data_IF_821355583526
#
_entry.id   IF_821355583526
#
_cell.length_a   1.000
_cell.length_b   1.000
_cell.length_c   1.000
_cell.angle_alpha   90.00
_cell.angle_beta   90.00
_cell.angle_gamma   90.00
#
_symmetry.space_group_name_H-M   'P 1'
#
loop_
_entity.id
_entity.type
_entity.pdbx_description
1 polymer ?
#
# COMPACT_ATOMS: atom_id res chain seq x y z
N UNK A 1 9.53 16.04 7.93
CA UNK A 1 9.99 14.39 6.84
C UNK A 1 10.38 15.22 5.94
N UNK A 2 11.86 14.30 5.96
CA UNK A 2 12.87 14.36 4.64
C UNK A 2 12.24 14.08 3.40
N UNK A 3 12.45 15.20 2.37
CA UNK A 3 12.07 14.72 1.09
C UNK A 3 12.33 12.93 0.68
N UNK A 4 13.34 12.17 1.20
CA UNK A 4 13.42 11.07 0.76
C UNK A 4 12.45 10.33 1.83
N UNK A 5 12.31 11.03 2.86
CA UNK A 5 11.01 9.93 3.95
C UNK A 5 9.68 9.77 2.78
N UNK A 6 9.21 11.58 2.04
CA UNK A 6 8.19 11.60 1.74
C UNK A 6 7.99 10.69 0.18
N UNK A 7 9.16 10.39 -0.17
CA UNK A 7 9.19 10.16 -1.44
C UNK A 7 9.07 8.46 -0.65
N UNK A 8 9.56 7.72 0.05
CA UNK A 8 9.20 6.18 0.80
C UNK A 8 7.97 6.03 0.56
N UNK A 9 7.44 7.07 1.44
CA UNK A 9 5.75 7.03 1.58
C UNK A 9 5.19 7.01 0.20
N UNK A 10 5.27 7.78 -0.74
CA UNK A 10 5.19 8.12 -2.60
C UNK A 10 5.25 6.25 -2.93
N UNK A 11 6.30 5.77 -3.11
CA UNK A 11 6.79 4.50 -3.46
C UNK A 11 5.95 3.31 -3.12
N UNK A 12 5.00 3.64 -1.41
CA UNK A 12 4.46 2.68 -0.78
C UNK A 12 3.66 1.44 -1.29
N UNK A 13 2.86 2.28 -2.01
CA UNK A 13 1.38 1.74 -2.78
C UNK A 13 2.27 0.56 -3.89
N UNK A 14 2.78 1.26 -4.23
CA UNK A 14 3.66 0.42 -5.62
C UNK A 14 4.27 -0.48 -4.84
N UNK A 15 5.09 -0.73 -3.94
CA UNK A 15 5.68 -1.79 -3.29
C UNK A 15 4.79 -2.91 -3.28
N UNK A 16 3.33 -1.84 -2.61
CA UNK A 16 2.27 -3.32 -2.02
C UNK A 16 1.70 -4.08 -3.17
N UNK A 17 1.68 -3.12 -4.49
CA UNK A 17 1.31 -3.51 -5.64
C UNK A 17 2.77 -4.96 -6.56
N UNK A 18 3.64 -4.28 -6.26
CA UNK A 18 4.78 -5.28 -6.64
C UNK A 18 4.87 -6.66 -6.15
N UNK A 19 5.04 -6.71 -4.79
CA UNK A 19 4.75 -7.89 -3.97
C UNK A 19 3.25 -8.78 -4.29
N UNK A 20 2.20 -8.08 -4.98
CA UNK A 20 1.18 -8.74 -4.78
C UNK A 20 0.84 -9.22 -6.18
N UNK A 21 1.35 -8.65 -7.33
CA UNK A 21 1.27 -8.98 -8.76
C UNK A 21 2.43 -10.27 -8.97
N UNK A 22 3.69 -9.93 -8.37
CA UNK A 22 5.02 -10.89 -8.11
C UNK A 22 6.05 -9.98 -9.33
N UNK A 23 5.65 -9.04 -9.66
CA UNK A 23 6.49 -8.29 -10.79
C UNK A 23 7.27 -6.87 -10.12
N UNK A 24 8.35 -6.82 -10.60
CA UNK A 24 8.74 -5.15 -9.75
C UNK A 24 8.51 -4.03 -9.91
N UNK A 25 8.19 -3.82 -11.57
CA UNK A 25 7.80 -2.76 -11.92
C UNK A 25 7.08 -2.42 -13.34
N UNK A 26 6.87 -4.35 -13.64
CA UNK A 26 6.33 -4.53 -15.01
C UNK A 26 4.87 -4.94 -14.78
N UNK A 27 3.86 -4.01 -14.19
CA UNK A 27 2.43 -4.08 -14.12
C UNK A 27 1.63 -4.31 -15.58
N UNK A 28 0.72 -5.21 -15.13
CA UNK A 28 -0.45 -5.64 -16.06
C UNK A 28 -1.13 -3.98 -16.54
N UNK A 29 -1.71 -3.83 -17.73
CA UNK A 29 -2.61 -2.85 -17.64
C UNK A 29 -4.13 -2.55 -17.03
N UNK A 30 -4.43 -3.44 -16.36
CA UNK A 30 -5.42 -4.07 -15.53
C UNK A 30 -5.40 -3.77 -13.97
N UNK A 31 -4.09 -4.48 -13.75
CA UNK A 31 -3.91 -4.27 -12.44
C UNK A 31 -3.18 -3.08 -12.05
N UNK A 32 -2.80 -2.18 -12.84
CA UNK A 32 -2.71 -0.81 -12.64
C UNK A 32 -3.67 -0.17 -12.17
N UNK A 33 -5.06 -0.60 -13.56
CA UNK A 33 -6.22 0.19 -13.55
C UNK A 33 -6.75 0.27 -12.05
N UNK A 34 -6.64 -0.72 -11.93
CA UNK A 34 -7.54 -1.20 -10.47
C UNK A 34 -7.02 -0.96 -9.12
N UNK A 35 -5.44 -0.59 -9.48
CA UNK A 35 -4.63 0.15 -8.49
C UNK A 35 -5.11 1.52 -8.09
N UNK A 36 -5.15 1.77 -9.45
CA UNK A 36 -4.97 4.06 -9.38
C UNK A 36 -6.86 3.83 -8.73
N UNK A 37 -7.32 3.15 -9.39
CA UNK A 37 -8.87 3.12 -8.73
C UNK A 37 -9.26 3.16 -7.34
N UNK A 38 -7.96 2.13 -6.45
CA UNK A 38 -8.07 1.56 -5.35
C UNK A 38 -7.36 3.26 -4.16
N UNK A 39 -6.07 3.42 -4.83
CA UNK A 39 -5.87 4.68 -4.44
C UNK A 39 -6.39 5.97 -4.03
N UNK A 40 -7.14 6.25 -5.24
CA UNK A 40 -8.41 7.16 -5.45
C UNK A 40 -9.41 6.72 -4.06
N UNK A 41 -10.54 5.88 -4.15
CA UNK A 41 -11.02 5.23 -3.21
C UNK A 41 -10.96 4.95 -1.91
N UNK A 42 -9.44 4.46 -1.65
CA UNK A 42 -9.30 4.94 -0.49
C UNK A 42 -8.57 6.65 0.22
N UNK A 43 -8.02 6.95 -0.61
CA UNK A 43 -8.18 8.20 -0.31
C UNK A 43 -9.61 9.24 0.18
N UNK A 44 -10.15 9.31 -0.53
CA UNK A 44 -11.56 9.97 -0.37
C UNK A 44 -12.14 9.22 1.26
N UNK A 45 -11.94 8.08 1.51
CA UNK A 45 -12.58 7.87 2.67
C UNK A 45 -11.52 7.90 4.01
N UNK A 46 -10.06 8.19 4.01
CA UNK A 46 -9.22 8.11 4.64
C UNK A 46 -9.09 9.32 5.66
N UNK A 47 -8.66 9.78 6.60
CA UNK A 47 -8.49 10.98 7.47
C UNK A 47 -7.44 11.61 6.52
N UNK A 48 -7.68 12.75 6.73
CA UNK A 48 -6.88 13.99 6.23
C UNK A 48 -5.41 13.76 6.08
N UNK A 49 -4.33 13.32 6.77
CA UNK A 49 -3.17 13.36 6.75
C UNK A 49 -2.87 11.61 5.73
N UNK A 50 -3.89 10.68 6.21
CA UNK A 50 -3.47 9.98 4.32
C UNK A 50 -3.82 10.13 3.04
N UNK A 51 -4.87 10.70 3.73
CA UNK A 51 -5.67 11.39 2.02
C UNK A 51 -4.34 12.51 1.54
N UNK A 52 -4.04 13.50 2.21
CA UNK A 52 -3.37 14.29 1.79
C UNK A 52 -2.00 14.05 1.07
N UNK A 53 -1.30 12.96 1.74
CA UNK A 53 -0.37 11.71 1.15
C UNK A 53 -0.66 10.76 -0.09
N UNK A 54 -1.76 10.31 0.01
CA UNK A 54 -2.64 9.46 -1.42
C UNK A 54 -2.95 10.57 -2.06
N UNK A 55 -3.06 11.50 -2.08
CA UNK A 55 -3.35 12.65 -3.28
C UNK A 55 -1.77 12.55 -4.44
N UNK A 56 -0.62 13.10 -3.40
CA UNK A 56 0.65 13.00 -4.06
C UNK A 56 0.81 11.75 -4.93
N UNK A 57 0.06 10.82 -4.67
CA UNK A 57 0.40 9.81 -5.85
C UNK A 57 -0.38 10.39 -7.40
N UNK A 58 -1.73 10.77 -7.05
CA UNK A 58 -2.25 10.43 -8.31
C UNK A 58 -2.16 11.98 -9.23
N UNK A 59 -1.11 12.89 -8.75
CA UNK A 59 -0.69 13.86 -9.37
C UNK A 59 0.24 13.53 -11.08
N UNK A 60 1.23 12.89 -10.14
CA UNK A 60 2.22 12.27 -11.60
C UNK A 60 2.19 10.77 -11.28
N UNK A 61 1.20 9.55 -12.55
CA UNK A 61 1.29 8.40 -12.20
C UNK A 61 2.63 8.03 -12.68
N UNK A 62 2.75 9.00 -14.10
CA UNK A 62 4.37 8.07 -14.62
C UNK A 62 5.11 8.40 -13.74
N UNK A 63 5.55 9.40 -13.54
CA UNK A 63 6.92 9.46 -13.12
C UNK A 63 6.60 8.81 -11.68
N UNK A 64 5.89 8.45 -10.72
CA UNK A 64 6.05 7.34 -9.97
C UNK A 64 6.61 6.50 -10.69
N UNK A 65 5.58 5.55 -11.49
CA UNK A 65 6.10 4.11 -12.08
C UNK A 65 7.89 4.11 -12.48
N UNK A 66 7.92 5.56 -13.31
CA UNK A 66 9.84 5.65 -13.40
C UNK A 66 10.56 5.59 -12.02
N UNK A 67 9.93 6.34 -11.43
CA UNK A 67 10.77 6.29 -9.89
C UNK A 67 10.94 5.19 -9.71
N UNK A 68 10.29 4.04 -9.54
CA UNK A 68 9.94 3.06 -8.90
C UNK A 68 10.69 1.99 -9.70
N UNK A 69 10.70 2.08 -10.99
CA UNK A 69 11.99 1.41 -11.96
C UNK A 69 12.97 2.14 -11.61
N UNK A 70 13.71 3.25 -11.47
CA UNK A 70 14.98 3.17 -10.83
C UNK A 70 15.08 3.02 -9.42
N UNK A 71 14.38 2.90 -8.47
CA UNK A 71 14.41 2.37 -7.04
C UNK A 71 15.27 1.41 -6.86
N UNK A 72 16.27 1.38 -6.66
CA UNK A 72 17.04 -0.28 -6.35
C UNK A 72 16.86 -0.75 -4.89
N UNK A 73 15.70 -0.28 -4.22
CA UNK A 73 15.46 -1.00 -3.03
C UNK A 73 14.52 -2.40 -3.37
N UNK A 74 15.00 -3.74 -2.66
CA UNK A 74 14.27 -4.54 -2.90
C UNK A 74 12.84 -4.23 -2.43
N UNK A 75 11.52 -4.92 -2.68
CA UNK A 75 10.03 -4.99 -2.16
C UNK A 75 9.89 -5.21 -0.88
N UNK A 76 10.85 -5.78 -0.26
CA UNK A 76 11.27 -5.99 1.11
C UNK A 76 11.81 -4.76 2.01
N UNK A 77 12.41 -4.45 1.59
CA UNK A 77 13.41 -3.51 1.95
C UNK A 77 12.60 -2.29 2.07
N UNK A 78 11.84 -1.38 1.03
CA UNK A 78 11.28 -0.56 1.00
C UNK A 78 9.74 -0.87 1.75
N UNK A 79 9.18 -1.56 1.94
CA UNK A 79 8.25 -1.88 2.93
C UNK A 79 8.73 -1.68 4.31
N UNK A 80 9.74 -2.06 4.80
CA UNK A 80 10.62 -1.90 5.87
C UNK A 80 10.93 -0.54 6.04
N UNK A 81 10.81 0.24 5.18
CA UNK A 81 11.38 1.34 5.67
C UNK A 81 9.97 2.37 5.60
N UNK A 82 9.25 2.43 4.83
CA UNK A 82 7.98 2.55 5.28
C UNK A 82 7.94 2.63 6.63
N UNK A 83 8.06 1.52 7.49
CA UNK A 83 7.58 1.64 8.90
C UNK A 83 8.55 2.33 9.32
N UNK A 84 9.55 2.35 9.34
CA UNK A 84 10.70 3.40 10.14
C UNK A 84 10.36 4.49 9.58
N UNK A 85 10.23 5.13 8.94
CA UNK A 85 9.16 6.53 8.10
C UNK A 85 8.02 6.73 9.09
N UNK A 86 7.42 5.98 9.13
CA UNK A 86 6.00 6.39 9.92
C UNK A 86 6.48 6.50 11.18
N UNK A 87 7.35 5.49 11.58
CA UNK A 87 7.85 5.25 13.03
C UNK A 87 5.98 4.70 13.63
N UNK A 88 6.33 4.99 15.24
CA UNK A 88 5.48 3.79 15.89
C UNK A 88 3.87 4.94 16.58
N UNK A 89 3.73 5.84 15.36
CA UNK A 89 2.45 6.82 15.61
C UNK A 89 1.18 6.46 15.12
N UNK A 90 0.19 6.41 16.17
CA UNK A 90 -1.10 6.14 15.70
C UNK A 90 -1.83 6.88 14.52
N UNK A 91 -1.40 8.51 14.16
CA UNK A 91 -1.64 9.47 13.33
C UNK A 91 -1.57 8.68 12.27
N UNK A 92 -0.66 7.94 11.76
CA UNK A 92 0.48 7.11 10.37
C UNK A 92 -0.54 5.38 10.14
N UNK A 93 -1.26 4.90 11.48
CA UNK A 93 -1.82 3.90 11.50
C UNK A 93 -2.61 3.87 10.07
N UNK A 94 -3.52 4.68 10.12
CA UNK A 94 -4.32 4.97 8.87
C UNK A 94 -3.75 4.84 7.42
N UNK A 95 -2.54 5.23 7.27
CA UNK A 95 -1.56 4.85 6.04
C UNK A 95 -1.32 3.58 5.97
N UNK A 96 -0.85 2.77 6.88
CA UNK A 96 -0.56 1.47 7.06
C UNK A 96 -1.83 0.48 6.34
N UNK A 97 -3.38 0.81 7.11
CA UNK A 97 -4.43 0.46 6.96
C UNK A 97 -4.93 0.82 5.43
N UNK A 98 -4.88 1.67 5.13
CA UNK A 98 -4.63 2.16 3.48
C UNK A 98 -3.88 1.48 2.45
N UNK A 99 -2.56 1.32 2.56
CA UNK A 99 -1.78 0.46 1.58
C UNK A 99 -2.40 -1.06 1.83
N UNK A 100 -2.58 -1.56 2.68
CA UNK A 100 -3.21 -3.05 2.90
C UNK A 100 -4.33 -3.00 2.13
N UNK A 101 -5.20 -2.03 2.14
CA UNK A 101 -6.62 -2.02 1.73
C UNK A 101 -6.69 -1.63 0.18
N UNK A 102 -5.78 -0.97 -0.46
CA UNK A 102 -4.92 -0.78 -1.72
C UNK A 102 -4.95 -2.02 -2.07
N UNK A 103 -4.30 -2.57 -1.52
CA UNK A 103 -3.59 -4.37 -2.03
C UNK A 103 -4.67 -5.29 -2.08
N UNK A 104 -5.56 -5.11 -0.84
CA UNK A 104 -6.84 -6.29 -0.73
C UNK A 104 -7.88 -5.55 -1.92
N UNK A 105 -8.09 -4.67 -2.23
CA UNK A 105 -8.64 -4.16 -3.74
C UNK A 105 -8.19 -4.86 -4.92
N UNK A 106 -7.24 -4.88 -5.26
CA UNK A 106 -6.23 -5.45 -6.42
C UNK A 106 -6.40 -6.97 -6.58
N UNK A 107 -6.03 -7.71 -4.93
CA UNK A 107 -6.03 -8.85 -4.67
C UNK A 107 -7.13 -9.39 -5.27
N UNK A 108 -8.61 -8.74 -4.74
CA UNK A 108 -10.09 -9.17 -4.98
C UNK A 108 -10.14 -8.55 -6.35
N UNK A 109 -9.53 -7.89 -7.49
CA UNK A 109 -9.83 -7.94 -8.50
C UNK A 109 -9.71 -8.84 -9.23
N UNK A 110 -8.60 -9.21 -8.95
CA UNK A 110 -7.74 -10.33 -9.53
C UNK A 110 -8.30 -11.94 -9.45
N UNK A 111 -8.74 -12.20 -8.40
CA UNK A 111 -9.37 -13.44 -8.21
C UNK A 111 -10.53 -13.63 -9.02
N UNK A 112 -11.62 -14.63 -8.45
CA UNK A 112 -12.41 -15.08 -9.64
C UNK A 112 -13.60 -13.70 -9.75
N UNK A 113 -13.93 -13.63 -11.07
CA UNK A 113 -14.58 -12.76 -11.63
C UNK A 113 -14.67 -10.82 -10.61
N UNK A 114 -13.40 -10.85 -10.03
CA UNK A 114 -13.21 -9.87 -9.11
C UNK A 114 -13.65 -9.90 -7.96
N UNK A 115 -14.63 -11.13 -7.39
CA UNK A 115 -15.48 -10.94 -6.14
C UNK A 115 -15.14 -11.27 -4.85
N UNK A 116 -13.59 -12.12 -5.13
CA UNK A 116 -12.68 -12.98 -4.22
C UNK A 116 -11.82 -12.76 -4.42
N UNK A 117 -10.99 -12.94 -3.14
CA UNK A 117 -9.21 -12.70 -2.74
C UNK A 117 -8.90 -14.42 -3.38
N UNK A 118 -8.28 -14.63 -4.14
CA UNK A 118 -7.64 -16.11 -4.11
C UNK A 118 -6.88 -16.15 -2.72
N UNK A 119 -6.45 -17.26 -2.69
CA UNK A 119 -5.80 -18.04 -1.34
C UNK A 119 -4.49 -17.21 -1.75
N UNK A 120 -3.38 -17.75 -2.84
CA UNK A 120 -2.27 -17.11 -3.12
C UNK A 120 -2.35 -15.61 -3.00
N UNK A 121 -3.14 -14.62 -3.64
CA UNK A 121 -3.05 -13.25 -3.15
C UNK A 121 -3.15 -13.14 -1.44
N UNK A 122 -4.07 -13.49 -1.00
CA UNK A 122 -4.45 -13.63 0.09
C UNK A 122 -2.94 -13.54 0.92
N UNK A 123 -2.35 -15.10 0.91
CA UNK A 123 -1.29 -15.34 0.93
C UNK A 123 -0.24 -13.86 1.16
N UNK A 124 -0.08 -13.51 -0.28
CA UNK A 124 0.85 -12.26 0.24
C UNK A 124 0.31 -10.85 0.41
N UNK A 125 -1.05 -10.71 0.20
CA UNK A 125 -1.19 -9.68 1.13
C UNK A 125 -1.22 -9.90 2.74
N UNK A 126 -0.83 -10.98 3.67
CA UNK A 126 -1.14 -10.85 4.98
C UNK A 126 0.95 -11.07 4.75
N UNK A 127 1.21 -11.42 4.40
CA UNK A 127 3.28 -11.05 4.10
C UNK A 127 2.98 -9.32 4.39
N UNK A 128 2.27 -8.67 2.82
CA UNK A 128 2.08 -7.47 3.15
C UNK A 128 2.11 -6.60 4.48
N UNK A 129 0.96 -7.10 5.10
CA UNK A 129 0.59 -6.50 6.62
C UNK A 129 1.46 -6.76 7.28
N UNK A 130 1.83 -7.76 7.53
CA UNK A 130 3.26 -7.90 8.50
C UNK A 130 4.61 -7.18 8.51
N UNK A 131 4.90 -6.77 6.73
CA UNK A 131 6.01 -6.37 6.62
C UNK A 131 5.55 -4.86 7.02
N UNK A 132 4.70 -4.56 6.67
CA UNK A 132 4.36 -3.26 7.20
C UNK A 132 3.74 -3.23 8.92
N UNK A 133 3.89 -3.99 9.71
CA UNK A 133 3.73 -3.99 10.76
C UNK A 133 1.97 -3.83 11.04
N UNK A 134 1.70 -4.27 10.40
CA UNK A 134 -0.07 -3.82 10.50
C UNK A 134 -0.59 -5.09 10.74
N UNK A 135 -1.62 -5.11 11.67
CA UNK A 135 -2.45 -6.25 12.40
C UNK A 135 -3.75 -5.69 12.99
N UNK A 136 -4.62 -6.08 11.58
CA UNK A 136 -5.98 -6.17 11.94
C UNK A 136 -6.40 -6.46 13.72
N UNK A 137 -5.95 -6.81 14.24
CA UNK A 137 -6.21 -7.05 15.60
C UNK A 137 -5.56 -5.52 16.79
N UNK A 138 -5.33 -4.75 16.19
CA UNK A 138 -4.96 -3.31 17.07
C UNK A 138 -6.35 -2.53 18.09
N UNK A 139 -7.27 -3.05 17.36
CA UNK A 139 -8.59 -2.50 17.41
C UNK A 139 -10.00 -2.84 18.59
N UNK A 140 -9.37 -3.95 19.68
CA UNK A 140 -10.13 -4.61 20.51
C UNK A 140 -9.49 -4.57 21.87
N UNK A 141 -8.36 -4.05 22.66
CA UNK A 141 -8.02 -4.10 23.51
C UNK A 141 -7.99 -3.03 24.35
N UNK A 142 -8.66 -2.52 24.65
CA UNK A 142 -9.37 -1.09 25.52
C UNK A 142 -10.39 -0.89 25.61
N UNK A 143 -11.22 -1.73 26.70
CA UNK A 143 -12.33 -1.68 27.64
C UNK A 143 -12.50 -3.51 28.32
N UNK A 144 -11.36 -3.76 29.02
CA UNK A 144 -11.53 -4.75 30.37
C UNK A 144 -10.25 -4.97 31.50
N UNK A 145 -10.09 -3.84 32.34
CA UNK A 145 -9.97 -3.78 33.42
C UNK A 145 -10.35 -3.13 33.97
#
# INVERSE_FOLDING_TARGET
>A
MRSEDVRTLQLAPLWVLSALVGTHTRFAEPDLAVFWDAVVSEGLRAPRATRDLLATLTTDRAGLLLDLELDDRSVVSGLRDVVTVLGPDERVEGYRQALVRVGGAVARARGPYGRSISSEDLGRLLLVAQLLDWSPSSRGTVDAA
#
